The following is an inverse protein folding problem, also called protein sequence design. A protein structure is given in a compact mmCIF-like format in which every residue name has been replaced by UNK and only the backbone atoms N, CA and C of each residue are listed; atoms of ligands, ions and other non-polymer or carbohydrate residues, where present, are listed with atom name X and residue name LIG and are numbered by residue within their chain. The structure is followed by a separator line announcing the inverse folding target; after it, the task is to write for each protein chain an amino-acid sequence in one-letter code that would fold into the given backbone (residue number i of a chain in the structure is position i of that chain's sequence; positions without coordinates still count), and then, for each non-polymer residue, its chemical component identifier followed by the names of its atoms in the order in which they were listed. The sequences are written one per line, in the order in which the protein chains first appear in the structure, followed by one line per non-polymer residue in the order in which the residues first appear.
data_IF_242672072939
#
_entry.id   IF_242672072939
#
_cell.length_a   1.000
_cell.length_b   1.000
_cell.length_c   1.000
_cell.angle_alpha   90.00
_cell.angle_beta   90.00
_cell.angle_gamma   90.00
#
_symmetry.space_group_name_H-M   'P 1'
#
loop_
_entity.id
_entity.type
_entity.pdbx_description
1 polymer ?
#
# COMPACT_ATOMS: atom_id res chain seq x y z
N UNK A 1 -7.38 32.52 -11.39
CA UNK A 1 -7.34 32.08 -9.84
C UNK A 1 -8.02 30.55 -9.94
N UNK A 2 -7.59 29.37 -9.49
CA UNK A 2 -8.47 28.33 -9.08
C UNK A 2 -8.35 28.17 -7.27
N UNK A 3 -9.42 28.97 -7.24
CA UNK A 3 -9.65 28.51 -5.29
C UNK A 3 -9.47 27.29 -5.38
N UNK A 4 -9.05 26.85 -4.16
CA UNK A 4 -8.49 25.88 -3.24
C UNK A 4 -9.57 24.59 -2.98
N UNK A 5 -11.10 25.48 -3.39
CA UNK A 5 -12.02 24.63 -3.31
C UNK A 5 -12.57 23.22 -3.86
N UNK A 6 -12.21 23.25 -5.47
CA UNK A 6 -12.01 22.58 -6.07
C UNK A 6 -11.35 21.24 -6.67
N UNK A 7 -10.32 20.64 -5.74
CA UNK A 7 -9.64 19.82 -5.69
C UNK A 7 -10.66 18.60 -5.35
N UNK A 8 -10.44 17.15 -6.54
CA UNK A 8 -11.65 16.25 -5.83
C UNK A 8 -11.48 15.55 -4.74
N UNK A 9 -12.28 14.90 -4.01
CA UNK A 9 -11.83 14.48 -2.60
C UNK A 9 -11.00 13.42 -2.66
N UNK A 10 -10.08 12.96 -1.63
CA UNK A 10 -9.54 11.58 -2.05
C UNK A 10 -9.91 10.11 -2.05
N UNK A 11 -11.38 9.95 -1.99
CA UNK A 11 -12.38 9.15 -2.39
C UNK A 11 -12.27 8.85 -3.56
N UNK A 12 -12.49 9.63 -4.25
CA UNK A 12 -13.22 10.51 -5.99
C UNK A 12 -11.73 9.99 -6.64
N UNK A 13 -10.75 9.92 -5.92
CA UNK A 13 -9.32 9.98 -7.37
C UNK A 13 -8.92 8.46 -7.35
N UNK A 14 -9.60 7.33 -7.32
CA UNK A 14 -9.55 5.50 -6.91
C UNK A 14 -8.69 5.18 -8.22
N UNK A 15 -8.73 6.09 -9.19
CA UNK A 15 -8.09 5.64 -10.38
C UNK A 15 -6.64 5.71 -10.42
N UNK A 16 -5.85 4.59 -10.85
CA UNK A 16 -5.01 3.78 -11.17
C UNK A 16 -4.59 4.17 -12.53
N UNK A 17 -3.36 4.28 -13.33
CA UNK A 17 -3.05 4.59 -14.59
C UNK A 17 -1.73 3.91 -14.70
N UNK A 18 -1.80 2.44 -15.13
CA UNK A 18 -0.38 1.81 -15.65
C UNK A 18 0.33 2.07 -16.87
N UNK A 19 1.29 2.84 -17.43
CA UNK A 19 1.80 3.15 -18.46
C UNK A 19 3.34 2.62 -18.67
N UNK A 20 3.56 1.88 -19.76
CA UNK A 20 5.13 1.43 -20.20
C UNK A 20 5.36 1.46 -21.28
N UNK A 21 6.80 1.48 -21.66
CA UNK A 21 7.00 1.63 -23.77
C UNK A 21 6.77 2.86 -23.74
N UNK A 22 6.88 4.03 -23.23
CA UNK A 22 6.73 5.13 -23.71
C UNK A 22 7.49 6.39 -22.84
N UNK A 23 7.08 7.81 -23.24
CA UNK A 23 7.31 8.85 -22.80
C UNK A 23 6.17 9.68 -21.82
N UNK A 24 5.85 9.88 -20.48
CA UNK A 24 5.45 10.86 -19.95
C UNK A 24 5.36 12.39 -20.19
N UNK A 25 4.93 13.00 -20.74
CA UNK A 25 5.30 14.54 -20.43
C UNK A 25 3.88 15.35 -20.72
N UNK A 26 4.43 16.71 -20.72
CA UNK A 26 3.28 17.95 -20.70
C UNK A 26 3.40 18.72 -21.75
N UNK A 27 2.29 18.53 -22.89
CA UNK A 27 2.28 19.24 -23.81
C UNK A 27 0.66 20.21 -23.72
N UNK A 28 1.19 21.18 -24.31
CA UNK A 28 -0.26 22.26 -24.50
C UNK A 28 -0.95 22.13 -23.14
N UNK A 29 0.00 22.32 -21.73
CA UNK A 29 -0.91 22.46 -20.48
C UNK A 29 -1.60 21.49 -19.57
N UNK A 30 -1.46 19.87 -20.58
CA UNK A 30 -1.94 18.65 -20.31
C UNK A 30 -0.81 17.54 -20.84
N UNK A 31 -1.37 16.81 -19.75
CA UNK A 31 -0.02 15.75 -19.36
C UNK A 31 -0.54 14.45 -20.22
N UNK A 32 0.13 14.09 -21.19
CA UNK A 32 0.26 13.04 -22.00
C UNK A 32 1.19 12.14 -22.30
N UNK A 33 0.63 10.78 -22.47
CA UNK A 33 1.79 9.71 -22.61
C UNK A 33 2.23 9.14 -24.21
N UNK A 34 3.05 9.47 -24.40
CA UNK A 34 3.72 9.48 -25.48
C UNK A 34 4.06 7.89 -25.97
N UNK A 35 3.29 7.28 -27.17
CA UNK A 35 4.34 5.25 -27.44
C UNK A 35 3.86 5.21 -28.82
N UNK A 36 4.86 5.42 -29.74
CA UNK A 36 5.03 5.47 -30.40
C UNK A 36 4.90 6.68 -31.38
N UNK A 37 3.90 6.69 -32.66
CA UNK A 37 2.87 7.82 -33.42
C UNK A 37 1.82 7.98 -32.10
N UNK A 38 1.51 7.28 -30.93
CA UNK A 38 0.09 7.32 -31.10
C UNK A 38 0.30 8.59 -29.14
N UNK A 39 -0.64 9.40 -29.17
CA UNK A 39 -0.18 10.51 -27.66
C UNK A 39 -1.74 9.99 -27.08
N UNK A 40 -1.37 9.64 -25.96
CA UNK A 40 -2.93 9.50 -24.52
C UNK A 40 -2.91 10.59 -23.87
N UNK A 41 -3.62 11.19 -24.38
CA UNK A 41 -4.46 12.52 -22.90
C UNK A 41 -4.08 11.63 -21.77
N UNK A 42 -3.33 11.76 -20.38
CA UNK A 42 -3.55 11.26 -19.01
C UNK A 42 -4.51 12.99 -18.10
N UNK A 43 -5.54 11.83 -17.70
CA UNK A 43 -6.59 12.60 -16.90
C UNK A 43 -6.34 13.23 -15.36
N UNK A 44 -4.91 13.36 -15.57
CA UNK A 44 -4.58 13.60 -13.88
C UNK A 44 -5.44 13.54 -12.77
N UNK A 45 -6.24 14.57 -12.76
CA UNK A 45 -7.35 15.04 -12.01
C UNK A 45 -8.11 13.81 -11.33
N UNK A 46 -8.45 12.93 -11.81
CA UNK A 46 -9.11 11.88 -11.69
C UNK A 46 -8.38 10.81 -11.18
N UNK A 47 -6.89 10.68 -11.19
CA UNK A 47 -5.51 9.59 -10.89
C UNK A 47 -5.21 9.93 -9.61
N UNK A 48 -5.50 8.83 -8.72
CA UNK A 48 -4.15 8.71 -7.74
C UNK A 48 -3.36 8.79 -7.16
N UNK A 49 -2.55 7.63 -8.52
CA UNK A 49 -1.59 7.11 -8.79
C UNK A 49 -1.07 6.77 -10.48
N UNK A 50 0.45 6.86 -10.85
CA UNK A 50 0.77 6.74 -11.88
C UNK A 50 1.89 5.86 -12.05
N UNK A 51 1.53 4.54 -12.08
CA UNK A 51 2.60 3.70 -12.27
C UNK A 51 3.10 3.32 -13.44
N UNK A 52 4.60 3.77 -13.89
CA UNK A 52 5.83 3.59 -14.81
C UNK A 52 6.17 2.19 -15.14
N UNK A 53 5.91 1.84 -15.68
CA UNK A 53 6.48 0.16 -16.09
C UNK A 53 7.59 0.42 -16.94
N UNK A 54 8.59 -0.50 -17.07
CA UNK A 54 9.36 -0.73 -18.08
C UNK A 54 9.68 -0.23 -19.38
N UNK A 55 10.72 0.45 -19.82
CA UNK A 55 10.65 1.20 -21.22
C UNK A 55 10.20 2.84 -21.08
N UNK A 56 9.76 3.46 -19.86
CA UNK A 56 9.00 4.18 -20.18
C UNK A 56 9.81 5.44 -19.79
N UNK A 57 9.54 6.87 -19.58
CA UNK A 57 10.61 7.77 -19.47
C UNK A 57 9.67 9.15 -18.69
N UNK A 58 9.72 9.77 -18.24
CA UNK A 58 9.48 11.17 -17.60
C UNK A 58 10.03 11.99 -17.80
N UNK A 59 9.13 13.15 -18.23
CA UNK A 59 9.73 14.57 -17.96
C UNK A 59 9.84 15.31 -16.30
N UNK A 60 10.42 15.75 -16.59
CA UNK A 60 10.67 17.38 -15.13
C UNK A 60 9.18 18.00 -14.89
N UNK A 61 8.58 18.04 -16.13
CA UNK A 61 7.44 18.97 -16.45
C UNK A 61 5.97 18.06 -15.76
N UNK A 62 6.19 17.30 -16.51
CA UNK A 62 5.35 15.79 -16.10
C UNK A 62 5.67 15.41 -14.14
N UNK A 63 6.40 15.36 -13.82
CA UNK A 63 6.50 15.21 -12.09
C UNK A 63 6.15 16.19 -11.84
N UNK A 64 6.46 17.38 -12.57
CA UNK A 64 5.83 18.83 -11.35
C UNK A 64 4.52 18.78 -11.50
N UNK A 65 3.04 18.21 -12.67
CA UNK A 65 2.68 18.82 -12.91
C UNK A 65 1.94 17.61 -11.86
N UNK A 66 2.54 16.20 -12.01
CA UNK A 66 1.95 15.06 -10.90
C UNK A 66 1.86 15.63 -9.21
N UNK A 67 3.23 16.45 -8.90
CA UNK A 67 2.93 16.66 -7.75
C UNK A 67 2.14 18.00 -7.07
N UNK A 68 2.02 18.82 -8.48
CA UNK A 68 1.04 19.76 -8.22
C UNK A 68 -0.59 19.66 -7.90
N UNK A 69 -0.86 18.18 -8.39
CA UNK A 69 -2.34 17.90 -8.37
C UNK A 69 -2.08 16.81 -7.44
N UNK A 70 -0.94 16.36 -6.35
CA UNK A 70 -1.66 15.10 -5.22
C UNK A 70 -1.42 14.00 -6.10
N UNK A 71 -0.76 13.49 -7.12
CA UNK A 71 -0.92 12.20 -8.19
C UNK A 71 0.31 11.43 -7.70
N UNK A 72 0.55 10.66 -6.80
CA UNK A 72 1.72 10.05 -6.36
C UNK A 72 2.13 9.02 -8.11
N UNK A 73 3.58 9.03 -8.13
CA UNK A 73 4.35 8.28 -9.20
C UNK A 73 4.89 7.02 -8.91
N UNK A 74 4.79 5.92 -9.33
CA UNK A 74 5.02 5.06 -8.67
C UNK A 74 5.87 4.16 -9.94
N UNK A 75 7.33 4.12 -10.03
CA UNK A 75 8.26 3.13 -10.61
C UNK A 75 8.04 1.91 -10.40
N UNK A 76 7.49 0.86 -11.16
CA UNK A 76 7.18 -0.18 -11.64
C UNK A 76 7.82 -1.53 -12.30
N UNK A 77 7.77 -2.88 -11.99
CA UNK A 77 8.18 -3.57 -12.72
C UNK A 77 6.64 -3.74 -13.89
N UNK A 78 7.15 -4.96 -14.88
CA UNK A 78 6.11 -5.22 -15.94
C UNK A 78 4.50 -5.40 -15.55
N UNK A 79 3.89 -4.62 -16.08
CA UNK A 79 2.33 -5.00 -15.39
C UNK A 79 1.82 -4.28 -13.80
N UNK A 80 2.89 -3.23 -13.60
CA UNK A 80 2.92 -3.22 -12.36
C UNK A 80 3.08 -3.85 -10.75
N UNK A 81 3.78 -5.06 -10.93
CA UNK A 81 3.40 -6.09 -10.03
C UNK A 81 4.88 -6.24 -8.77
N UNK A 82 5.55 -4.79 -8.86
CA UNK A 82 6.97 -4.59 -8.20
C UNK A 82 6.83 -3.33 -8.29
N UNK A 83 6.80 -2.47 -6.82
CA UNK A 83 7.71 -1.26 -6.86
C UNK A 83 8.78 -1.24 -6.70
N UNK A 84 9.65 -0.27 -7.62
CA UNK A 84 11.24 -0.19 -7.52
C UNK A 84 10.92 1.06 -6.68
N UNK A 85 10.47 2.19 -7.00
CA UNK A 85 10.14 3.36 -6.25
C UNK A 85 9.19 3.93 -6.33
N UNK A 86 9.02 4.90 -5.49
CA UNK A 86 7.69 5.60 -5.56
C UNK A 86 8.07 7.43 -4.63
N UNK A 87 7.73 8.26 -5.50
CA UNK A 87 7.26 10.01 -5.07
C UNK A 87 6.76 9.81 -3.99
N UNK A 88 6.70 10.78 -2.93
CA UNK A 88 6.64 11.51 -1.81
C UNK A 88 5.03 12.10 -2.44
N UNK A 89 3.98 11.99 -1.48
CA UNK A 89 3.06 12.39 -2.09
C UNK A 89 1.67 11.61 -2.04
N UNK A 90 0.15 12.11 -2.47
CA UNK A 90 -1.20 11.60 -2.26
C UNK A 90 -1.50 11.96 -1.06
N UNK A 91 -0.84 12.70 -0.09
CA UNK A 91 -1.64 13.61 1.00
C UNK A 91 -0.59 14.79 1.39
N UNK A 92 -1.64 16.05 1.98
CA UNK A 92 -0.81 17.20 2.46
C UNK A 92 -0.48 16.61 3.85
N UNK A 93 -1.21 16.12 4.34
CA UNK A 93 -1.12 15.98 5.69
C UNK A 93 -0.86 14.80 6.59
N UNK A 94 0.68 14.96 7.59
CA UNK A 94 1.14 13.83 8.30
C UNK A 94 0.24 13.43 9.30
N UNK A 95 -0.55 13.30 9.35
CA UNK A 95 -1.39 13.06 10.51
C UNK A 95 -1.94 11.36 10.82
N UNK A 96 -1.63 11.06 9.25
CA UNK A 96 -2.28 9.86 9.62
C UNK A 96 -0.68 8.68 9.99
N UNK A 97 0.34 9.70 9.45
CA UNK A 97 1.76 8.96 9.69
C UNK A 97 2.25 9.31 10.61
N UNK A 98 2.22 10.81 11.85
CA UNK A 98 2.29 10.69 12.99
C UNK A 98 1.29 9.21 14.07
N UNK A 99 -0.11 9.08 13.94
CA UNK A 99 -1.20 8.28 14.37
C UNK A 99 -0.05 7.05 14.53
N UNK A 100 -0.07 6.37 13.14
CA UNK A 100 0.56 5.12 12.81
C UNK A 100 1.49 5.00 13.85
N UNK A 101 2.94 5.93 13.66
CA UNK A 101 4.00 5.73 14.41
C UNK A 101 3.74 5.70 15.87
N UNK A 102 2.59 6.74 16.39
CA UNK A 102 2.27 6.43 17.91
C UNK A 102 1.51 5.10 18.12
N UNK A 103 0.98 4.73 17.35
CA UNK A 103 0.20 3.04 17.57
C UNK A 103 1.54 2.03 17.41
N UNK A 104 2.39 2.06 16.45
CA UNK A 104 3.75 1.32 16.37
C UNK A 104 4.60 0.83 17.68
N UNK A 105 4.93 2.67 18.12
CA UNK A 105 5.84 2.88 18.98
C UNK A 105 5.21 2.46 20.57
N UNK A 106 3.97 2.06 20.85
CA UNK A 106 3.31 1.56 21.82
C UNK A 106 3.49 -0.37 21.99
N UNK A 107 3.61 -0.79 23.24
CA UNK A 107 3.81 -2.43 22.83
C UNK A 107 2.21 -2.72 23.41
N UNK A 108 1.49 -1.72 23.72
CA UNK A 108 -0.12 -2.62 24.02
C UNK A 108 -0.92 -2.17 23.19
N UNK A 109 -0.84 -0.67 22.56
CA UNK A 109 -1.62 -0.44 20.95
C UNK A 109 -0.86 -1.15 19.79
N UNK A 110 0.31 -1.82 19.78
CA UNK A 110 0.49 -2.11 19.01
C UNK A 110 -0.05 -3.79 18.93
N UNK A 111 -0.13 -4.38 20.05
CA UNK A 111 -0.45 -5.34 19.99
C UNK A 111 -2.39 -5.53 20.01
N UNK A 112 -2.78 -4.36 20.30
CA UNK A 112 -4.35 -4.04 19.92
C UNK A 112 -4.61 -4.28 18.23
N UNK A 113 -3.48 -3.54 17.58
CA UNK A 113 -3.85 -3.83 16.03
C UNK A 113 -3.54 -4.98 15.36
N UNK A 114 -2.54 -5.54 15.89
CA UNK A 114 -2.14 -6.96 15.21
C UNK A 114 -3.44 -7.85 15.78
N UNK A 115 -4.05 -7.62 16.81
CA UNK A 115 -5.24 -8.28 17.27
C UNK A 115 -6.52 -8.16 16.28
N UNK A 116 -6.25 -6.80 15.67
CA UNK A 116 -7.51 -6.36 14.88
C UNK A 116 -7.12 -6.89 13.74
N UNK A 117 -6.02 -6.86 13.19
CA UNK A 117 -5.35 -7.28 11.81
C UNK A 117 -5.48 -8.97 11.87
N UNK A 118 -5.12 -10.07 12.81
CA UNK A 118 -5.79 -11.17 12.58
C UNK A 118 -7.16 -11.28 12.73
N UNK A 119 -8.28 -10.65 13.22
CA UNK A 119 -10.07 -11.32 13.88
C UNK A 119 -10.30 -10.48 12.28
N UNK A 120 -9.94 -9.71 11.60
CA UNK A 120 -10.53 -9.50 10.59
C UNK A 120 -10.42 -10.32 9.24
N UNK A 121 -9.91 -11.38 9.42
CA UNK A 121 -9.18 -12.35 8.65
C UNK A 121 -9.86 -13.59 8.55
N UNK A 122 -10.81 -13.43 9.92
CA UNK A 122 -11.42 -14.51 9.95
C UNK A 122 -13.17 -14.23 10.24
N UNK A 123 -14.39 -14.93 9.63
CA UNK A 123 -15.96 -14.90 9.32
C UNK A 123 -16.45 -15.00 10.68
N UNK A 124 -15.71 -15.50 11.28
CA UNK A 124 -16.47 -16.00 12.92
C UNK A 124 -15.76 -14.96 14.06
N UNK A 125 -16.46 -14.88 15.14
CA UNK A 125 -16.49 -14.32 16.27
C UNK A 125 -14.96 -15.10 16.89
N UNK A 126 -13.83 -14.69 16.98
CA UNK A 126 -12.80 -15.43 18.05
C UNK A 126 -12.96 -14.59 19.52
N UNK A 127 -13.17 -15.25 20.28
CA UNK A 127 -12.79 -15.36 21.59
C UNK A 127 -11.85 -14.41 22.07
N UNK A 128 -12.68 -13.60 23.08
CA UNK A 128 -11.46 -11.86 23.65
C UNK A 128 -10.49 -12.01 24.10
N UNK A 129 -10.08 -13.90 24.41
CA UNK A 129 -8.55 -14.55 25.16
C UNK A 129 -8.15 -15.68 24.39
N UNK A 130 -7.44 -15.10 23.38
CA UNK A 130 -7.18 -16.33 22.44
C UNK A 130 -5.54 -15.84 22.50
N UNK A 131 -4.27 -16.39 23.24
CA UNK A 131 -3.36 -15.71 23.34
C UNK A 131 -2.52 -15.10 21.76
N UNK A 132 -1.69 -14.34 22.05
CA UNK A 132 -1.00 -14.07 20.44
C UNK A 132 -0.32 -15.07 20.12
N UNK A 133 0.19 -16.41 20.61
CA UNK A 133 0.62 -17.47 20.01
C UNK A 133 -0.96 -18.34 19.31
N UNK A 134 -2.21 -18.52 20.35
CA UNK A 134 -3.41 -19.14 20.01
C UNK A 134 -3.43 -18.58 18.64
N UNK A 135 -3.76 -17.47 18.48
CA UNK A 135 -4.41 -16.75 16.97
C UNK A 135 -3.05 -16.85 16.17
N UNK A 136 -1.80 -17.06 16.14
CA UNK A 136 -0.91 -17.00 15.48
C UNK A 136 -1.04 -19.02 14.84
N UNK A 137 -1.37 -19.33 15.53
CA UNK A 137 -1.59 -20.81 15.19
C UNK A 137 -3.15 -21.10 14.34
N UNK A 138 -3.84 -20.60 14.81
CA UNK A 138 -5.34 -20.19 14.28
C UNK A 138 -5.21 -20.06 12.46
N UNK A 139 -4.41 -18.76 12.77
CA UNK A 139 -4.41 -17.90 11.53
C UNK A 139 -3.52 -19.04 10.20
N UNK A 140 -2.05 -19.80 11.12
CA UNK A 140 -1.60 -20.87 10.37
C UNK A 140 -2.25 -22.09 9.91
N UNK A 141 -3.24 -22.67 10.39
CA UNK A 141 -4.32 -23.43 9.96
C UNK A 141 -5.61 -23.03 8.94
N UNK A 142 -5.93 -21.82 8.80
CA UNK A 142 -6.78 -21.26 7.84
C UNK A 142 -5.76 -21.21 6.80
N UNK A 143 -4.99 -20.52 6.78
CA UNK A 143 -3.99 -20.45 5.68
C UNK A 143 -3.68 -21.68 4.69
N UNK A 144 -2.94 -22.48 5.71
CA UNK A 144 -3.01 -24.11 5.14
C UNK A 144 -4.39 -24.90 4.83
N UNK A 145 -5.76 -24.89 5.27
CA UNK A 145 -7.08 -24.77 4.72
C UNK A 145 -7.30 -23.78 3.24
N UNK A 146 -6.93 -22.61 2.76
CA UNK A 146 -7.19 -21.90 1.70
C UNK A 146 -6.56 -22.56 0.81
N UNK A 147 -5.30 -23.14 1.65
CA UNK A 147 -3.97 -23.99 0.20
C UNK A 147 -4.77 -25.26 -0.01
N UNK A 148 -5.37 -25.88 1.09
CA UNK A 148 -5.71 -27.25 0.56
C UNK A 148 -7.25 -27.01 -0.48
N UNK A 149 -8.31 -26.27 0.14
CA UNK A 149 -8.85 -25.81 -0.85
C UNK A 149 -8.86 -25.52 -2.08
N UNK A 150 -7.49 -24.58 -2.16
CA UNK A 150 -7.58 -24.13 -3.91
C UNK A 150 -6.86 -25.44 -4.37
N UNK A 151 -6.80 -26.35 -3.23
CA UNK A 151 -5.54 -27.32 -4.38
C UNK A 151 -6.42 -28.18 -5.15
N UNK A 152 -7.45 -28.71 -3.67
CA UNK A 152 -8.31 -29.81 -4.35
C UNK A 152 -9.54 -28.97 -5.65
N UNK A 153 -9.93 -27.79 -5.20
CA UNK A 153 -10.68 -27.01 -6.28
C UNK A 153 -9.93 -26.93 -7.93
N UNK A 154 -8.75 -26.80 -7.75
CA UNK A 154 -8.43 -26.16 -9.02
C UNK A 154 -7.46 -27.67 -9.27
N UNK A 155 -7.19 -28.64 -9.33
CA UNK A 155 -6.60 -29.94 -8.80
C UNK A 155 -5.09 -29.90 -8.91
N UNK A 156 -4.42 -28.76 -8.42
CA UNK A 156 -3.27 -28.73 -8.50
C UNK A 156 -2.67 -29.34 -7.11
N UNK A 157 -1.81 -29.97 -7.49
CA UNK A 157 -0.49 -30.70 -6.32
C UNK A 157 0.00 -29.44 -5.58
N UNK A 158 -0.31 -29.69 -3.90
CA UNK A 158 0.44 -28.59 -3.24
C UNK A 158 1.25 -29.20 -2.24
N UNK A 159 2.66 -29.44 -1.97
CA UNK A 159 3.82 -29.86 -1.46
C UNK A 159 4.04 -28.95 -0.09
N UNK A 160 3.37 -27.50 -0.17
CA UNK A 160 4.26 -26.50 0.59
C UNK A 160 4.45 -25.12 -0.03
N UNK A 161 4.73 -24.04 0.51
CA UNK A 161 5.61 -22.47 -0.09
C UNK A 161 7.09 -22.98 0.03
N UNK A 162 7.50 -23.52 -0.69
CA UNK A 162 9.10 -23.31 -1.30
C UNK A 162 9.52 -22.07 -2.52
N UNK A 163 10.54 -21.15 -1.96
CA UNK A 163 10.90 -20.35 -2.56
C UNK A 163 12.43 -20.23 -2.80
N UNK A 164 13.22 -20.88 -3.65
CA UNK A 164 14.87 -20.18 -4.10
C UNK A 164 14.61 -18.71 -4.50
N UNK A 165 15.73 -17.74 -3.69
CA UNK A 165 15.69 -16.54 -3.69
C UNK A 165 16.93 -16.41 -4.93
N UNK A 166 17.62 -17.57 -5.24
CA UNK A 166 18.78 -17.59 -6.27
C UNK A 166 18.32 -18.12 -7.83
N UNK A 167 17.06 -19.00 -7.82
CA UNK A 167 17.08 -19.48 -8.92
C UNK A 167 15.18 -19.64 -9.31
N UNK A 168 14.97 -18.35 -9.34
CA UNK A 168 13.22 -18.53 -9.97
C UNK A 168 12.91 -19.43 -10.48
N UNK A 169 13.52 -19.65 -11.61
CA UNK A 169 12.99 -21.04 -12.66
C UNK A 169 12.62 -22.57 -12.19
N UNK A 170 13.45 -22.86 -11.12
CA UNK A 170 13.69 -23.89 -10.64
C UNK A 170 11.86 -23.84 -9.57
N UNK A 171 11.03 -22.98 -9.35
CA UNK A 171 10.30 -22.81 -8.48
C UNK A 171 9.01 -23.73 -9.23
N UNK A 172 8.55 -24.38 -8.78
CA UNK A 172 7.00 -26.06 -9.48
C UNK A 172 6.21 -24.42 -9.64
N UNK A 173 5.34 -24.51 -10.88
CA UNK A 173 4.48 -23.49 -11.15
C UNK A 173 3.49 -22.80 -10.54
N UNK A 174 3.05 -23.89 -9.15
CA UNK A 174 2.16 -22.73 -8.54
C UNK A 174 3.04 -22.06 -7.01
N UNK A 175 4.54 -22.41 -6.84
CA UNK A 175 5.25 -21.81 -6.34
C UNK A 175 5.69 -20.11 -6.86
N UNK A 176 5.70 -20.25 -8.32
CA UNK A 176 6.00 -19.09 -9.21
C UNK A 176 4.66 -18.42 -9.37
N UNK A 177 3.61 -19.20 -9.26
CA UNK A 177 2.60 -18.25 -9.98
C UNK A 177 2.12 -17.66 -8.29
N UNK A 178 2.04 -18.44 -7.30
CA UNK A 178 1.62 -17.37 -5.82
C UNK A 178 2.56 -16.30 -5.42
N UNK A 179 3.73 -16.36 -5.95
CA UNK A 179 5.11 -15.51 -5.78
C UNK A 179 4.65 -13.95 -6.66
N UNK A 180 4.43 -14.42 -7.85
CA UNK A 180 3.73 -13.18 -9.20
C UNK A 180 2.66 -12.92 -8.81
N UNK A 181 1.30 -13.55 -7.94
CA UNK A 181 -0.06 -13.04 -7.46
C UNK A 181 0.08 -12.07 -6.29
N UNK A 182 1.30 -12.53 -5.18
CA UNK A 182 1.77 -12.11 -4.43
C UNK A 182 2.00 -9.88 -4.55
N UNK A 183 3.44 -10.82 -5.07
CA UNK A 183 3.85 -8.87 -5.71
C UNK A 183 2.93 -8.11 -6.27
N UNK A 184 1.83 -8.97 -7.02
CA UNK A 184 0.75 -7.56 -7.88
C UNK A 184 -0.04 -7.20 -6.01
N UNK A 185 -0.43 -7.70 -5.82
CA UNK A 185 -1.03 -7.76 -4.13
C UNK A 185 -0.45 -6.57 -3.06
N UNK A 186 0.94 -7.05 -3.45
CA UNK A 186 2.12 -5.68 -2.64
C UNK A 186 1.89 -4.55 -3.43
N UNK A 187 2.46 -4.72 -4.28
CA UNK A 187 2.22 -3.62 -5.14
C UNK A 187 0.61 -2.67 -5.40
N UNK A 188 0.09 -3.37 -4.89
CA UNK A 188 -1.64 -2.50 -4.70
C UNK A 188 -1.35 -1.63 -3.45
N UNK A 189 -1.03 -2.66 -2.69
CA UNK A 189 -1.51 -2.90 -0.91
C UNK A 189 -0.30 -1.62 -1.00
N UNK A 190 0.96 -1.50 -1.41
CA UNK A 190 1.80 -0.26 -1.01
C UNK A 190 1.43 1.13 -1.43
N UNK A 191 1.28 0.80 -2.85
CA UNK A 191 0.40 2.19 -3.57
C UNK A 191 -0.42 2.82 -2.94
N UNK A 192 -1.72 2.00 -1.95
CA UNK A 192 -2.38 2.78 -1.39
C UNK A 192 -2.17 3.07 0.14
N UNK A 193 -1.27 2.37 0.38
CA UNK A 193 -0.87 3.08 1.78
C UNK A 193 -0.15 4.29 1.67
N UNK A 194 0.81 4.23 0.37
CA UNK A 194 1.76 5.68 0.64
C UNK A 194 0.63 6.56 0.10
N UNK A 195 -0.42 6.29 -0.78
CA UNK A 195 -1.28 7.41 -1.22
C UNK A 195 -2.03 7.55 -0.17
N UNK A 196 -2.61 7.37 0.76
CA UNK A 196 -3.07 7.56 1.91
C UNK A 196 -2.39 8.23 2.82
N UNK A 197 -1.06 8.51 2.70
CA UNK A 197 0.01 9.30 3.80
C UNK A 197 0.14 8.48 4.92
N UNK A 198 0.44 7.13 5.04
CA UNK A 198 0.93 5.79 6.00
C UNK A 198 2.44 5.35 5.35
N UNK A 199 3.19 5.18 6.48
CA UNK A 199 4.76 4.26 6.18
C UNK A 199 4.00 3.47 5.85
N UNK A 200 4.71 2.71 4.69
CA UNK A 200 5.16 1.30 4.76
C UNK A 200 5.76 0.47 5.90
N UNK A 201 6.90 1.05 6.32
CA UNK A 201 7.55 0.34 7.38
C UNK A 201 7.02 0.20 8.34
N UNK A 202 6.14 0.86 8.58
CA UNK A 202 5.71 0.81 10.50
C UNK A 202 4.43 -0.17 10.67
N UNK A 203 5.34 -1.13 10.45
CA UNK A 203 4.01 -2.76 10.47
C UNK A 203 3.52 -3.05 12.01
N UNK A 204 2.62 -3.68 12.32
CA UNK A 204 2.08 -4.25 13.72
C UNK A 204 2.56 -5.72 13.82
N UNK A 205 2.28 -6.74 12.36
CA UNK A 205 2.62 -7.69 12.75
C UNK A 205 3.66 -8.42 12.22
N UNK A 206 4.19 -7.96 10.89
CA UNK A 206 5.65 -7.90 11.07
C UNK A 206 6.23 -6.47 10.79
N UNK A 207 7.63 -7.00 11.33
CA UNK A 207 8.69 -5.76 11.82
C UNK A 207 10.04 -6.28 11.35
N UNK A 208 10.82 -4.95 11.16
CA UNK A 208 11.64 -4.78 10.43
C UNK A 208 12.51 -5.33 9.16
N UNK A 209 11.46 -4.40 8.25
CA UNK A 209 11.36 -4.75 6.97
C UNK A 209 11.12 -3.22 6.33
N UNK A 210 11.16 -2.69 5.36
CA UNK A 210 10.93 -1.77 4.85
C UNK A 210 9.35 -1.65 4.66
N UNK A 211 9.00 -3.04 4.09
CA UNK A 211 7.29 -3.05 3.94
C UNK A 211 6.14 -3.72 4.64
N UNK A 212 7.17 -3.61 5.94
CA UNK A 212 6.52 -4.82 7.07
C UNK A 212 4.81 -4.10 6.96
N UNK A 213 4.53 -2.97 7.00
CA UNK A 213 3.20 -2.71 6.77
C UNK A 213 2.36 -2.67 5.32
N UNK A 214 2.95 -3.24 4.46
CA UNK A 214 2.63 -3.65 3.02
C UNK A 214 1.92 -5.55 3.29
N UNK A 215 3.05 -5.51 3.69
CA UNK A 215 2.70 -7.22 4.09
C UNK A 215 1.45 -7.67 4.78
N UNK A 216 1.47 -6.60 6.47
CA UNK A 216 0.31 -7.14 7.60
C UNK A 216 -1.00 -6.33 6.69
N UNK A 217 -1.03 -5.78 5.92
CA UNK A 217 -2.73 -5.06 5.05
C UNK A 217 -2.37 -6.10 3.77
N UNK A 218 -1.75 -6.25 2.61
CA UNK A 218 -1.51 -7.75 1.79
C UNK A 218 -2.13 -9.01 2.98
N UNK A 219 -1.96 -9.50 4.11
CA UNK A 219 -2.11 -10.42 4.21
C UNK A 219 -3.78 -10.79 4.96
N UNK A 220 -4.29 -9.51 4.35
CA UNK A 220 -5.75 -9.58 5.13
C UNK A 220 -6.69 -10.20 4.06
N UNK A 221 -5.83 -9.79 2.54
CA UNK A 221 -6.66 -10.75 1.17
C UNK A 221 -6.60 -11.38 0.81
N UNK A 222 -5.21 -11.89 0.82
CA UNK A 222 -4.34 -13.06 0.48
C UNK A 222 -5.18 -14.23 0.19
N UNK A 223 -6.31 -14.87 0.92
CA UNK A 223 -6.92 -16.27 0.98
C UNK A 223 -7.91 -16.15 0.07
N UNK A 224 -8.52 -14.80 -0.45
CA UNK A 224 -9.86 -14.34 -0.88
C UNK A 224 -9.39 -14.33 -2.45
N UNK A 225 -8.03 -13.98 -2.59
CA UNK A 225 -7.35 -13.25 -3.82
C UNK A 225 -6.28 -14.17 -4.22
N UNK A 226 -5.18 -13.86 -3.93
CA UNK A 226 -3.86 -14.45 -4.79
C UNK A 226 -3.76 -15.86 -4.38
N UNK A 227 -4.30 -16.45 -3.88
CA UNK A 227 -3.93 -18.02 -3.27
C UNK A 227 -5.04 -18.68 -4.22
N UNK A 228 -6.79 -18.33 -4.56
CA UNK A 228 -7.38 -19.00 -5.70
C UNK A 228 -6.58 -18.44 -6.81
N UNK A 229 -6.02 -16.99 -7.42
CA UNK A 229 -5.59 -16.75 -8.54
C UNK A 229 -4.48 -17.43 -9.13
N UNK A 230 -3.67 -17.40 -8.07
CA UNK A 230 -2.70 -18.39 -8.39
C UNK A 230 -2.45 -19.94 -8.67
N UNK A 231 -3.67 -20.66 -8.23
CA UNK A 231 -3.91 -21.67 -8.06
C UNK A 231 -4.82 -22.08 -9.86
N UNK A 232 -5.35 -21.44 -9.88
CA UNK A 232 -6.36 -21.46 -11.03
C UNK A 232 -5.43 -21.44 -12.12
N UNK A 233 -4.36 -20.24 -12.38
CA UNK A 233 -3.50 -19.97 -13.49
C UNK A 233 -2.39 -20.98 -13.72
N UNK A 234 -1.83 -22.00 -12.20
CA UNK A 234 -1.49 -23.10 -12.70
C UNK A 234 -2.17 -24.05 -12.80
N UNK A 235 -3.34 -24.68 -12.82
CA UNK A 235 -3.74 -25.32 -13.20
C UNK A 235 -4.36 -25.29 -15.24
N UNK A 236 -4.15 -23.87 -15.13
CA UNK A 236 -4.36 -23.62 -16.99
C UNK A 236 -2.54 -24.17 -17.91
N UNK A 237 -1.81 -24.22 -16.89
CA UNK A 237 -0.68 -24.32 -17.38
C UNK A 237 0.07 -23.94 -18.45
N UNK A 238 -0.54 -22.09 -18.11
CA UNK A 238 -0.29 -21.27 -19.77
C UNK A 238 1.39 -20.83 -20.27
N UNK A 239 1.64 -21.13 -21.22
CA UNK A 239 3.03 -20.66 -21.50
C UNK A 239 4.03 -19.93 -20.85
N UNK A 240 2.88 -18.55 -20.83
CA UNK A 240 3.24 -16.91 -20.12
C UNK A 240 2.49 -17.16 -18.85
N UNK A 241 3.63 -17.70 -17.70
CA UNK A 241 2.26 -18.21 -16.83
C UNK A 241 2.78 -16.86 -15.72
N UNK A 242 3.48 -15.98 -15.15
CA UNK A 242 3.69 -14.95 -14.60
C UNK A 242 2.72 -13.71 -15.27
N UNK A 243 2.75 -13.61 -16.73
CA UNK A 243 2.01 -12.72 -17.41
C UNK A 243 0.13 -13.00 -16.71
N UNK A 244 0.17 -13.96 -17.18
CA UNK A 244 -1.33 -14.92 -16.93
C UNK A 244 -1.72 -14.14 -15.45
N UNK A 245 -1.03 -14.56 -14.59
CA UNK A 245 -0.69 -14.70 -13.56
C UNK A 245 -1.66 -13.01 -13.09
N UNK A 246 -1.18 -12.22 -13.77
CA UNK A 246 -1.07 -10.70 -13.78
C UNK A 246 -2.40 -10.18 -14.18
N UNK A 247 -2.54 -10.78 -15.11
CA UNK A 247 -3.95 -10.27 -16.11
C UNK A 247 -5.27 -11.10 -14.90
N UNK A 248 -5.16 -12.61 -14.68
CA UNK A 248 -6.30 -12.15 -13.71
C UNK A 248 -6.50 -11.87 -12.11
N UNK A 249 -5.03 -11.53 -11.47
CA UNK A 249 -5.02 -10.72 -10.31
C UNK A 249 -5.30 -9.07 -10.19
N UNK A 250 -5.74 -8.62 -12.20
CA UNK A 250 -6.07 -7.77 -12.16
C UNK A 250 -7.78 -7.79 -12.34
N UNK A 251 -8.11 -8.65 -13.05
CA UNK A 251 -10.15 -8.61 -13.00
C UNK A 251 -9.98 -9.04 -11.70
N UNK A 252 -9.69 -9.79 -10.76
CA UNK A 252 -10.15 -10.22 -9.24
C UNK A 252 -9.48 -9.22 -8.19
N UNK A 253 -9.31 -8.38 -8.75
CA UNK A 253 -8.78 -7.18 -7.96
C UNK A 253 -9.80 -5.79 -8.22
N UNK A 254 -10.32 -6.03 -9.52
CA UNK A 254 -11.52 -5.27 -9.80
C UNK A 254 -13.14 -5.48 -9.13
N UNK A 255 -12.94 -7.07 -9.63
CA UNK A 255 -14.49 -7.33 -8.85
C UNK A 255 -14.34 -7.61 -7.74
N UNK A 256 -13.46 -7.65 -6.25
CA UNK A 256 -12.93 -7.66 -5.61
C UNK A 256 -13.34 -6.06 -4.75
N UNK A 257 -13.95 -4.87 -5.82
CA UNK A 257 -13.18 -3.56 -5.26
C UNK A 257 -11.91 -3.49 -4.27
N UNK A 258 -10.73 -3.73 -4.71
CA UNK A 258 -9.87 -4.25 -3.51
C UNK A 258 -9.56 -2.54 -2.78
N UNK A 259 -9.32 -1.50 -4.46
CA UNK A 259 -9.05 -0.42 -4.15
C UNK A 259 -9.76 0.39 -2.76
N UNK A 260 -11.05 0.21 -3.24
CA UNK A 260 -11.97 1.16 -2.29
C UNK A 260 -12.00 0.61 -1.16
N UNK A 261 -11.28 -0.70 -1.14
CA UNK A 261 -11.47 -1.14 0.51
C UNK A 261 -10.63 -1.26 1.38
N UNK A 262 -9.10 -1.11 0.49
CA UNK A 262 -8.33 -0.79 1.29
C UNK A 262 -7.99 -0.44 2.37
N UNK A 263 -8.69 1.38 2.10
CA UNK A 263 -8.71 2.31 3.09
C UNK A 263 -9.67 2.52 4.43
N UNK A 264 -10.87 2.01 4.10
CA UNK A 264 -11.46 1.68 5.15
C UNK A 264 -10.86 0.81 5.96
N UNK A 265 -10.73 -0.21 5.14
CA UNK A 265 -10.28 -1.93 6.10
C UNK A 265 -9.15 -1.19 7.11
N UNK A 266 -7.76 -0.16 6.31
CA UNK A 266 -6.73 -0.18 7.18
C UNK A 266 -7.00 1.11 8.45
N UNK A 267 -8.18 1.80 8.21
CA UNK A 267 -8.64 2.56 9.20
C UNK A 267 -9.46 1.81 9.93
N UNK A 268 -10.06 0.66 9.95
CA UNK A 268 -10.41 -0.31 10.99
C UNK A 268 -9.71 -1.03 11.28
N UNK A 269 -8.26 -2.00 11.43
CA UNK A 269 -7.39 -2.36 11.76
C UNK A 269 -6.45 -1.30 12.38
N UNK A 270 -6.40 -0.35 11.88
CA UNK A 270 -5.57 1.31 12.93
C UNK A 270 -6.93 1.45 14.06
N UNK A 271 -7.73 1.17 14.27
CA UNK A 271 -8.97 1.68 15.29
C UNK A 271 -9.67 2.94 14.95
N UNK A 272 -9.69 3.64 13.79
CA UNK A 272 -9.94 5.48 13.60
C UNK A 272 -11.26 5.07 12.23
N UNK A 273 -12.28 4.35 12.90
CA UNK A 273 -13.78 4.34 12.60
C UNK A 273 -14.20 5.64 11.68
N UNK A 274 -13.61 7.28 12.28
CA UNK A 274 -14.24 8.68 11.97
C UNK A 274 -12.70 9.18 11.52
N UNK A 275 -11.83 9.01 10.45
CA UNK A 275 -11.34 9.63 9.75
C UNK A 275 -11.84 10.49 8.39
N UNK A 276 -12.13 11.19 8.91
CA UNK A 276 -13.23 12.84 8.12
C UNK A 276 -12.22 12.93 7.07
N UNK A 277 -10.76 12.69 6.88
CA UNK A 277 -10.34 13.46 6.12
C UNK A 277 -9.15 14.40 6.30
N UNK A 278 -8.78 15.01 5.26
CA UNK A 278 -7.67 16.19 5.86
C UNK A 278 -8.80 17.07 5.29
N UNK A 279 -8.55 18.25 6.79
CA UNK A 279 -9.36 19.53 6.83
C UNK A 279 -8.29 20.49 6.35
N UNK A 280 -9.25 21.98 5.82
CA UNK A 280 -7.84 22.79 5.10
C UNK A 280 -7.07 23.77 6.57
N UNK A 281 -7.03 23.36 8.30
CA UNK A 281 -6.97 23.72 9.13
C UNK A 281 -5.17 22.62 9.43
N UNK A 282 -5.12 21.40 8.68
CA UNK A 282 -4.17 21.19 8.64
C UNK A 282 -3.11 21.02 7.29
N UNK A 283 -3.14 21.84 6.82
CA UNK A 283 -2.33 22.37 5.64
C UNK A 283 -1.64 23.57 6.21
N UNK A 284 -1.71 24.31 7.55
CA UNK A 284 -0.70 25.63 7.74
C UNK A 284 0.26 24.71 8.84
N UNK A 285 0.53 23.81 9.35
CA UNK A 285 1.26 23.06 10.20
C UNK A 285 1.11 23.48 11.15
N UNK A 286 1.82 22.83 12.44
CA UNK A 286 1.80 23.18 13.99
C UNK A 286 3.36 23.42 14.31
N UNK A 287 3.47 24.42 14.82
CA UNK A 287 4.87 24.35 15.62
C UNK A 287 4.59 23.87 17.02
N UNK A 288 4.96 22.23 17.48
CA UNK A 288 5.36 21.91 18.65
C UNK A 288 5.90 22.88 19.60
N UNK A 289 5.11 23.55 20.64
CA UNK A 289 5.61 24.32 22.11
C UNK A 289 5.81 23.32 22.77
N UNK A 290 6.70 23.60 23.53
CA UNK A 290 6.54 22.65 24.77
C UNK A 290 6.54 23.08 25.66
N UNK A 291 4.59 22.82 25.89
CA UNK A 291 3.83 24.04 26.99
C UNK A 291 3.58 22.59 28.17
N UNK A 292 4.75 21.73 28.02
CA UNK A 292 4.88 21.02 29.26
C UNK A 292 4.97 21.79 30.81
N UNK A 293 4.57 22.59 30.87
CA UNK A 293 4.89 23.06 32.05
C UNK A 293 5.59 24.71 32.56
N UNK A 294 5.06 25.45 31.69
CA UNK A 294 4.97 26.66 32.03
C UNK A 294 3.15 27.55 32.14
N UNK A 295 2.17 26.84 33.08
CA UNK A 295 1.40 27.17 33.81
C UNK A 295 2.08 28.95 34.92
N UNK A 296 3.19 28.65 35.31
CA UNK A 296 4.17 29.22 35.89
C UNK A 296 5.21 29.84 35.16
N UNK A 297 5.27 31.37 34.64
CA UNK A 297 5.91 31.44 33.67
C UNK A 297 7.64 32.21 34.26
N UNK A 298 8.25 31.18 34.80
CA UNK A 298 9.01 31.25 35.47
C UNK A 298 10.62 30.19 34.59
N UNK A 299 11.01 30.67 33.52
CA UNK A 299 11.73 29.95 33.02
C UNK A 299 13.49 31.35 33.15
N UNK A 300 13.88 30.83 34.08
CA UNK A 300 14.82 32.28 34.22
C UNK A 300 16.41 31.48 33.54
N UNK A 301 16.56 31.47 32.23
CA UNK A 301 17.72 31.47 31.26
C UNK A 301 18.62 33.07 31.79
N UNK A 302 19.95 32.27 32.90
CA UNK A 302 20.62 32.95 32.55
C UNK A 302 21.77 32.59 31.48
N UNK A 303 22.33 33.75 30.74
CA UNK A 303 23.57 33.12 30.04
C UNK A 303 24.88 33.25 30.78
N UNK A 304 25.14 31.92 30.83
CA UNK A 304 26.48 31.55 31.48
C UNK A 304 27.59 32.11 30.00
N UNK A 305 28.26 33.45 30.37
CA UNK A 305 29.36 33.92 30.53
C UNK A 305 29.09 35.04 30.36
N UNK A 306 29.83 35.93 31.24
CA UNK A 306 30.53 36.87 31.99
C UNK A 306 31.85 36.77 31.34
N UNK A 307 32.02 37.72 30.57
CA UNK A 307 33.18 37.56 29.95
C UNK A 307 33.94 38.46 31.06
N UNK A 308 35.37 37.99 31.68
CA UNK A 308 36.34 38.62 32.07
C UNK A 308 36.64 39.02 31.08
N UNK A 309 37.13 40.36 30.99
CA UNK A 309 37.44 41.27 30.42
C UNK A 309 38.67 41.56 31.20
#
# INVERSE_FOLDING_TARGET
MRTLHELPRFRDRWSYLYLEMGRLDVEADSLGFHQGDTVVPVPIDQLGVVMLGPGSTVTHAAIKSLSQNNCLIAWTGQDGVRLYAASIGGTYSARRLIRQARLVSDDEKRLEVAWRMYRFRFNEVIPPVVSLESIRGMEGIRVRRAYAKASQEYGVEWKGRHYDQKDWSKGDPINRALSAANACLYGICHAGILSAGYSSALGFVHTGKMLSFVYDVADLYKTELTIPVAFKVAAANPTDLERQVRIECREAFYEFKLLERLLPDIAEVLGVSDDIGESPDEFEGRIVTLAIGTEDGSFSWEPERSGEG
#
